data_IF_947946287413
#
_entry.id   IF_947946287413
#
_cell.length_a   1.000
_cell.length_b   1.000
_cell.length_c   1.000
_cell.angle_alpha   90.00
_cell.angle_beta   90.00
_cell.angle_gamma   90.00
#
_symmetry.space_group_name_H-M   'P 1'
#
loop_
_entity.id
_entity.type
_entity.pdbx_description
1 polymer ?
#
# COMPACT_ATOMS: atom_id res chain seq x y z
N UNK A 1 -19.05 1.03 -31.43
CA UNK A 1 -18.37 2.12 -30.22
C UNK A 1 -18.09 1.56 -29.46
N UNK A 2 -16.54 2.19 -29.44
CA UNK A 2 -15.81 1.58 -28.16
C UNK A 2 -15.81 2.71 -27.13
N UNK A 3 -15.88 1.71 -25.61
CA UNK A 3 -16.37 2.33 -24.55
C UNK A 3 -14.68 2.35 -24.38
N UNK A 4 -14.58 3.95 -23.75
CA UNK A 4 -13.04 4.24 -23.20
C UNK A 4 -13.53 3.05 -21.65
N UNK A 5 -11.93 2.65 -21.96
CA UNK A 5 -11.41 2.03 -20.48
C UNK A 5 -11.15 2.39 -19.90
N UNK A 6 -11.90 2.77 -18.36
CA UNK A 6 -11.58 3.06 -17.34
C UNK A 6 -10.57 2.39 -16.19
N UNK A 7 -10.58 2.82 -14.80
CA UNK A 7 -9.62 2.45 -14.36
C UNK A 7 -10.72 1.45 -13.18
N UNK A 8 -12.17 1.67 -13.60
CA UNK A 8 -13.12 0.56 -13.00
C UNK A 8 -12.84 -0.62 -13.50
N UNK A 9 -12.98 -0.70 -15.13
CA UNK A 9 -12.72 -2.01 -15.49
C UNK A 9 -11.65 -2.62 -15.21
N UNK A 10 -10.67 -2.51 -14.94
CA UNK A 10 -9.35 -3.17 -14.53
C UNK A 10 -9.13 -3.20 -12.95
N UNK A 11 -9.46 -2.40 -11.97
CA UNK A 11 -9.65 -2.70 -10.65
C UNK A 11 -10.28 -3.88 -10.27
N UNK A 12 -9.25 -4.35 -9.21
CA UNK A 12 -10.09 -5.70 -8.29
C UNK A 12 -10.73 -4.71 -7.12
N UNK A 13 -12.64 -5.00 -7.42
CA UNK A 13 -13.35 -4.42 -6.75
C UNK A 13 -13.84 -5.04 -5.25
N UNK A 14 -12.79 -5.79 -5.13
CA UNK A 14 -13.32 -6.44 -3.46
C UNK A 14 -11.45 -6.75 -2.89
N UNK A 15 -10.66 -5.43 -3.05
CA UNK A 15 -9.37 -5.86 -2.20
C UNK A 15 -9.56 -6.32 -0.91
N UNK A 16 -8.23 -6.65 -0.21
CA UNK A 16 -8.41 -6.92 1.19
C UNK A 16 -8.06 -5.60 1.93
N UNK A 17 -8.99 -5.22 2.64
CA UNK A 17 -9.12 -4.02 3.14
C UNK A 17 -8.33 -4.17 4.54
N UNK A 18 -7.69 -3.04 5.26
CA UNK A 18 -7.23 -2.67 6.79
C UNK A 18 -8.18 -1.63 7.28
N UNK A 19 -8.21 -2.20 8.69
CA UNK A 19 -8.75 -0.83 9.74
C UNK A 19 -8.03 0.03 10.53
N UNK A 20 -7.95 0.99 10.85
CA UNK A 20 -6.85 2.11 10.76
C UNK A 20 -6.01 1.85 12.71
N UNK A 21 -7.58 1.03 13.35
CA UNK A 21 -7.06 0.38 14.84
C UNK A 21 -6.43 -1.13 14.82
N UNK A 22 -6.35 -1.86 13.10
CA UNK A 22 -5.76 -3.23 13.31
C UNK A 22 -4.18 -3.14 13.55
N UNK A 23 -3.52 -4.16 14.24
CA UNK A 23 -2.26 -4.08 14.55
C UNK A 23 -1.44 -3.91 13.35
N UNK A 24 -0.22 -3.52 13.94
CA UNK A 24 1.42 -3.54 12.94
C UNK A 24 1.49 -5.08 12.73
N UNK A 25 1.48 -6.28 13.51
CA UNK A 25 1.34 -7.44 13.76
C UNK A 25 0.82 -7.83 12.43
N UNK A 26 -0.57 -7.65 12.75
CA UNK A 26 -2.08 -8.39 11.82
C UNK A 26 -1.27 -7.79 10.46
N UNK A 27 -1.15 -6.80 10.07
CA UNK A 27 -1.41 -6.02 8.72
C UNK A 27 -0.17 -6.30 8.16
N UNK A 28 1.04 -6.82 9.02
CA UNK A 28 2.57 -7.55 8.41
C UNK A 28 1.99 -9.28 8.11
N UNK A 29 1.21 -9.81 8.85
CA UNK A 29 1.20 -11.18 8.03
C UNK A 29 0.10 -11.18 7.15
N UNK A 30 -0.70 -10.67 7.49
CA UNK A 30 -1.46 -10.43 6.00
C UNK A 30 -0.73 -10.18 5.02
N UNK A 31 0.31 -9.13 4.43
CA UNK A 31 1.36 -8.75 3.50
C UNK A 31 2.23 -10.11 3.09
N UNK A 32 3.02 -10.60 4.36
CA UNK A 32 3.47 -12.01 3.91
C UNK A 32 2.98 -13.30 3.48
N UNK A 33 1.61 -13.15 4.33
CA UNK A 33 0.95 -14.28 3.61
C UNK A 33 0.30 -14.31 2.29
N UNK A 34 0.04 -13.41 1.75
CA UNK A 34 -0.52 -13.15 0.56
C UNK A 34 0.34 -12.39 -0.16
N UNK A 35 1.44 -12.06 0.20
CA UNK A 35 2.31 -11.85 -0.71
C UNK A 35 1.89 -10.01 -1.95
N UNK A 36 1.23 -9.23 -0.56
CA UNK A 36 0.80 -8.05 -1.31
C UNK A 36 1.97 -6.83 -0.83
N UNK A 37 2.11 -6.10 -1.82
CA UNK A 37 3.12 -4.65 -1.57
C UNK A 37 2.66 -3.44 -0.81
N UNK A 38 1.20 -3.93 -0.75
CA UNK A 38 0.15 -2.88 0.12
C UNK A 38 -1.35 -3.07 0.30
N UNK A 39 -1.92 -2.60 1.24
CA UNK A 39 -3.48 -2.94 1.12
C UNK A 39 -3.76 -1.94 1.80
N UNK A 40 -5.13 -1.48 1.18
CA UNK A 40 -5.79 -0.32 1.55
C UNK A 40 -6.15 0.11 3.07
N UNK A 41 -6.32 1.02 3.35
CA UNK A 41 -7.21 1.37 4.53
C UNK A 41 -8.12 2.31 4.51
N UNK A 42 -9.15 1.88 5.66
CA UNK A 42 -10.56 2.24 5.40
C UNK A 42 -11.13 2.59 6.69
N UNK A 43 -12.16 3.26 6.93
CA UNK A 43 -12.88 3.31 7.81
C UNK A 43 -14.19 2.66 8.29
N UNK A 44 -14.77 2.61 9.08
CA UNK A 44 -16.00 1.73 9.47
C UNK A 44 -17.21 2.08 8.14
N UNK A 45 -17.16 3.39 7.59
CA UNK A 45 -17.77 3.47 6.39
C UNK A 45 -17.14 3.16 4.60
N UNK A 46 -16.27 2.76 4.75
CA UNK A 46 -15.49 2.17 3.97
C UNK A 46 -14.72 3.29 3.07
N UNK A 47 -14.62 4.71 3.75
CA UNK A 47 -14.00 5.46 3.03
C UNK A 47 -12.24 5.17 3.28
N UNK A 48 -11.32 5.50 1.84
CA UNK A 48 -10.48 5.38 2.27
C UNK A 48 -9.25 6.35 2.81
N UNK A 49 -8.44 5.56 3.31
CA UNK A 49 -7.58 6.46 4.38
C UNK A 49 -6.05 6.72 4.32
N UNK A 50 -5.63 5.73 4.22
CA UNK A 50 -4.61 5.35 3.15
C UNK A 50 -4.38 3.94 2.68
N UNK A 51 -2.78 3.92 3.08
CA UNK A 51 -2.31 2.31 2.28
C UNK A 51 -1.43 2.06 3.47
N UNK A 52 -1.22 0.57 3.93
CA UNK A 52 -0.08 0.28 4.22
C UNK A 52 0.46 -0.88 3.83
N UNK A 53 1.65 -1.07 3.45
CA UNK A 53 2.57 -1.36 2.80
C UNK A 53 4.23 -2.18 3.50
N UNK A 54 4.85 -2.99 2.26
CA UNK A 54 5.94 -3.08 2.56
C UNK A 54 6.94 -1.88 3.45
N UNK A 55 6.96 -0.81 2.60
CA UNK A 55 7.69 0.15 3.43
C UNK A 55 7.44 0.61 4.56
N UNK A 56 6.55 0.26 5.39
CA UNK A 56 5.46 0.08 7.10
C UNK A 56 5.80 -0.94 7.43
N UNK A 57 6.22 -1.84 6.89
CA UNK A 57 7.36 -2.76 7.59
C UNK A 57 8.69 -2.95 7.89
N UNK A 58 9.31 -2.20 6.95
CA UNK A 58 10.87 -2.12 6.67
C UNK A 58 11.16 -1.22 8.04
N UNK A 59 10.47 -0.02 8.12
CA UNK A 59 10.32 1.50 8.83
C UNK A 59 10.43 0.77 10.46
N UNK A 60 8.92 -0.36 10.01
CA UNK A 60 9.37 -0.90 11.68
C UNK A 60 10.29 -1.76 11.89
N UNK A 61 11.09 -2.34 11.58
CA UNK A 61 12.05 -3.15 11.51
C UNK A 61 13.65 -2.59 11.69
N UNK A 62 13.97 -1.48 10.99
CA UNK A 62 15.30 -0.70 10.41
C UNK A 62 15.31 -0.15 11.76
N UNK A 63 16.41 0.04 12.68
CA UNK A 63 16.85 1.20 13.68
C UNK A 63 16.54 2.44 12.85
N UNK A 64 16.05 3.61 14.12
CA UNK A 64 16.18 4.83 13.55
C UNK A 64 16.50 5.59 13.02
N UNK A 65 18.19 5.23 13.65
CA UNK A 65 19.15 6.09 12.76
C UNK A 65 19.36 5.62 11.53
N UNK A 66 19.34 4.22 10.79
CA UNK A 66 19.18 4.38 9.63
C UNK A 66 18.50 5.18 8.79
N UNK A 67 17.10 5.21 9.50
CA UNK A 67 15.95 6.21 8.41
C UNK A 67 15.92 7.45 8.36
N UNK A 68 16.45 7.70 9.56
CA UNK A 68 16.44 9.81 9.51
C UNK A 68 17.92 9.99 8.90
N UNK A 69 18.75 9.33 8.62
CA UNK A 69 19.77 9.99 7.91
C UNK A 69 19.50 9.35 6.72
N UNK A 70 20.03 11.04 5.80
CA UNK A 70 19.71 11.28 4.75
C UNK A 70 21.13 10.76 4.19
N UNK A 71 22.08 10.21 4.63
CA UNK A 71 23.34 9.76 4.03
C UNK A 71 23.58 8.35 4.07
N UNK A 72 24.10 7.51 3.13
CA UNK A 72 24.49 6.26 2.87
C UNK A 72 25.88 5.92 4.25
N UNK A 73 26.66 7.30 4.41
CA UNK A 73 27.76 7.12 4.50
C UNK A 73 27.96 6.57 5.87
N UNK A 74 26.72 6.78 6.82
CA UNK A 74 26.53 5.82 8.35
C UNK A 74 25.78 4.29 8.49
N UNK A 75 25.21 3.93 7.20
CA UNK A 75 24.91 2.54 7.14
C UNK A 75 25.43 1.78 7.25
N UNK A 76 26.77 1.80 6.79
CA UNK A 76 27.69 0.95 7.03
C UNK A 76 28.21 0.67 8.55
N UNK A 77 28.04 1.63 9.32
CA UNK A 77 28.77 1.48 10.68
C UNK A 77 27.29 0.73 11.43
N UNK A 78 26.00 0.55 11.12
CA UNK A 78 25.28 0.55 11.94
C UNK A 78 24.93 -1.31 11.41
N UNK A 79 25.29 -2.10 12.64
CA UNK A 79 25.54 -3.41 12.70
C UNK A 79 24.10 -3.98 13.39
N UNK A 80 23.46 -4.30 12.67
CA UNK A 80 22.16 -5.51 12.84
C UNK A 80 22.00 -6.70 12.75
N UNK A 81 21.73 -7.59 13.80
CA UNK A 81 21.38 -8.79 13.74
C UNK A 81 19.78 -9.04 13.37
N UNK A 82 19.74 -10.35 12.95
CA UNK A 82 18.31 -10.73 12.67
C UNK A 82 17.18 -10.38 13.88
N UNK A 83 18.22 -11.15 14.73
CA UNK A 83 17.35 -11.29 16.57
C UNK A 83 17.05 -9.90 16.48
N UNK A 84 17.77 -8.46 16.18
CA UNK A 84 18.02 -7.25 16.38
C UNK A 84 16.66 -6.65 15.93
N UNK A 85 16.45 -6.93 14.52
CA UNK A 85 14.85 -6.83 13.64
C UNK A 85 13.50 -6.74 13.90
N UNK A 86 13.74 -8.77 14.51
CA UNK A 86 12.60 -8.99 15.06
C UNK A 86 12.10 -8.60 16.34
N UNK A 87 13.24 -8.08 16.88
CA UNK A 87 12.82 -7.15 18.71
C UNK A 87 12.34 -5.93 18.45
N UNK A 88 12.63 -5.54 17.57
CA UNK A 88 12.40 -3.91 17.30
C UNK A 88 10.55 -4.46 16.54
N UNK A 89 10.35 -5.21 15.41
CA UNK A 89 8.82 -5.37 15.19
C UNK A 89 8.39 -5.68 15.94
N UNK A 90 8.59 -6.84 17.38
CA UNK A 90 8.03 -7.52 18.72
C UNK A 90 7.82 -5.93 19.54
N UNK A 91 8.13 -4.60 19.81
CA UNK A 91 8.27 -3.90 20.75
C UNK A 91 6.76 -2.87 19.74
N UNK A 92 6.23 -3.11 18.43
CA UNK A 92 5.44 -1.93 17.90
C UNK A 92 4.77 -3.23 17.13
N UNK A 93 4.15 -4.45 17.45
CA UNK A 93 3.30 -5.66 17.24
C UNK A 93 2.05 -5.24 17.35
N UNK A 94 2.14 -4.69 18.47
CA UNK A 94 0.70 -4.11 18.95
C UNK A 94 0.05 -2.96 18.92
N UNK A 95 1.02 -2.05 18.41
CA UNK A 95 0.42 -0.84 17.72
C UNK A 95 -0.21 -0.81 16.47
N UNK A 96 -1.05 0.74 16.89
CA UNK A 96 -2.29 0.48 15.29
C UNK A 96 -1.40 1.05 14.03
N UNK A 97 -1.92 0.45 13.07
CA UNK A 97 -1.14 1.16 11.78
C UNK A 97 -1.55 2.67 11.55
N UNK A 98 -2.66 2.95 12.20
CA UNK A 98 -2.94 4.16 11.41
C UNK A 98 -1.50 5.39 11.86
N UNK A 99 -0.49 4.95 12.69
CA UNK A 99 0.33 5.55 13.01
C UNK A 99 1.53 5.24 12.03
N UNK A 100 1.74 4.42 10.96
CA UNK A 100 2.58 4.24 10.31
C UNK A 100 1.99 4.16 8.92
N UNK A 101 0.84 4.02 8.64
CA UNK A 101 0.14 3.91 7.09
C UNK A 101 0.65 5.53 6.65
N UNK A 102 0.73 4.99 5.26
CA UNK A 102 0.81 6.25 4.09
C UNK A 102 -0.22 6.89 3.64
N UNK A 103 -0.46 8.10 3.83
CA UNK A 103 -1.65 8.99 3.33
C UNK A 103 -1.47 9.75 1.86
N UNK A 104 -0.18 9.53 1.54
CA UNK A 104 0.59 10.36 1.03
C UNK A 104 0.35 9.85 -0.71
N UNK A 105 0.14 8.56 -1.10
CA UNK A 105 -0.30 7.79 -2.31
C UNK A 105 -1.07 8.46 -3.11
N UNK A 106 -1.01 8.73 -4.09
CA UNK A 106 -1.62 8.93 -4.87
C UNK A 106 -2.85 7.89 -5.47
N UNK A 107 -4.35 8.62 -5.58
CA UNK A 107 -5.38 7.37 -6.10
C UNK A 107 -5.80 8.26 -7.13
N UNK A 108 -6.59 7.01 -8.03
CA UNK A 108 -7.58 7.57 -9.03
C UNK A 108 -8.66 7.18 -8.81
N UNK A 109 -9.69 8.23 -9.97
CA UNK A 109 -11.40 8.04 -9.58
C UNK A 109 -11.47 6.62 -10.12
N UNK A 110 -12.80 6.10 -10.27
CA UNK A 110 -13.12 4.77 -10.89
C UNK A 110 -13.41 4.93 -12.72
N UNK A 111 -13.53 6.37 -12.84
CA UNK A 111 -13.63 6.97 -14.15
C UNK A 111 -12.27 7.63 -14.74
N UNK A 112 -11.33 7.49 -14.38
CA UNK A 112 -10.29 7.89 -14.69
C UNK A 112 -9.99 6.73 -15.91
N UNK A 113 -9.58 7.85 -16.85
CA UNK A 113 -9.33 6.55 -18.24
C UNK A 113 -7.77 5.98 -17.85
N UNK A 114 -8.34 4.92 -18.62
CA UNK A 114 -7.14 3.63 -18.44
C UNK A 114 -5.67 4.44 -18.52
N UNK A 115 -5.32 5.18 -19.36
CA UNK A 115 -3.76 5.48 -20.08
C UNK A 115 -3.65 6.09 -18.60
N UNK A 116 -4.15 7.37 -18.26
CA UNK A 116 -3.95 8.16 -17.28
C UNK A 116 -3.38 7.18 -16.01
N UNK A 117 -4.68 6.08 -15.59
CA UNK A 117 -4.47 5.38 -14.26
C UNK A 117 -3.06 4.45 -14.36
N UNK A 118 -2.70 4.22 -16.11
CA UNK A 118 -1.50 3.16 -15.66
C UNK A 118 -0.11 4.52 -15.59
N UNK A 119 -0.23 5.46 -16.44
CA UNK A 119 0.94 6.44 -16.27
C UNK A 119 1.07 6.85 -14.74
N UNK A 120 0.46 6.82 -13.86
CA UNK A 120 0.08 7.13 -12.26
C UNK A 120 0.69 5.71 -11.97
N UNK A 121 0.17 4.88 -12.13
CA UNK A 121 0.84 2.99 -11.65
C UNK A 121 2.45 2.94 -11.92
N UNK A 122 2.55 3.66 -13.42
CA UNK A 122 4.21 3.64 -13.99
C UNK A 122 5.16 4.42 -12.83
N UNK A 123 4.55 5.11 -12.74
CA UNK A 123 5.39 6.54 -11.71
C UNK A 123 5.12 6.65 -10.43
N UNK A 124 4.11 5.92 -9.76
CA UNK A 124 4.51 5.28 -8.08
C UNK A 124 5.51 4.17 -8.08
N UNK A 125 4.88 3.06 -9.17
CA UNK A 125 5.24 1.66 -8.81
C UNK A 125 5.18 1.10 -7.80
N UNK A 126 3.46 1.53 -7.14
CA UNK A 126 2.50 0.90 -6.42
C UNK A 126 1.22 0.17 -6.55
N UNK A 127 0.79 -0.47 -6.02
CA UNK A 127 -0.86 -0.66 -6.69
C UNK A 127 -1.47 0.74 -5.96
N UNK A 128 -2.67 1.53 -7.07
CA UNK A 128 -3.25 2.39 -6.70
C UNK A 128 -4.53 2.13 -6.01
N UNK A 129 -5.12 2.99 -4.64
CA UNK A 129 -6.25 3.25 -4.60
C UNK A 129 -7.20 3.73 -5.70
N UNK A 130 -8.44 3.15 -5.96
CA UNK A 130 -9.82 3.87 -6.83
C UNK A 130 -10.69 4.20 -5.84
N UNK A 131 -10.77 5.31 -5.72
CA UNK A 131 -11.42 6.49 -4.44
C UNK A 131 -12.54 7.27 -5.42
N UNK A 132 -13.87 6.92 -4.87
CA UNK A 132 -14.76 7.59 -5.19
C UNK A 132 -15.03 9.13 -4.59
N UNK A 133 -14.88 10.09 -6.01
CA UNK A 133 -14.65 11.38 -5.52
C UNK A 133 -15.50 11.68 -4.32
N UNK A 134 -16.90 12.07 -5.09
CA UNK A 134 -17.80 12.51 -3.92
C UNK A 134 -17.83 11.83 -2.47
N UNK A 135 -18.05 10.60 -2.57
CA UNK A 135 -17.86 9.93 -0.99
C UNK A 135 -16.64 9.71 -0.07
N UNK A 136 -15.40 9.44 -0.51
CA UNK A 136 -14.42 9.26 -0.60
C UNK A 136 -13.88 7.80 -0.22
N UNK A 137 -15.02 6.80 -0.44
CA UNK A 137 -15.09 5.31 -0.53
C UNK A 137 -14.27 5.49 -1.06
N UNK A 138 -13.44 3.65 -0.85
CA UNK A 138 -12.48 3.10 -1.66
C UNK A 138 -13.62 2.41 -2.83
N UNK A 139 -13.37 1.96 -3.83
CA UNK A 139 -13.83 1.35 -4.89
C UNK A 139 -13.02 -0.05 -5.25
N UNK A 140 -11.54 0.26 -4.93
CA UNK A 140 -10.81 -1.07 -5.68
C UNK A 140 -9.92 -0.64 -5.26
N UNK A 141 -9.12 -1.57 -6.07
CA UNK A 141 -7.21 -1.46 -6.06
C UNK A 141 -6.78 -1.56 -7.34
N UNK A 142 -6.22 -1.04 -7.92
CA UNK A 142 -5.50 -1.20 -9.10
C UNK A 142 -4.05 -1.49 -9.48
N UNK A 143 -3.49 -3.58 -9.37
CA UNK A 143 -1.77 -3.71 -9.24
C UNK A 143 -1.52 -3.46 -10.69
N UNK A 144 -0.33 -4.24 -10.86
CA UNK A 144 0.64 -4.69 -12.09
C UNK A 144 -0.08 -5.38 -12.86
N UNK A 145 -0.64 -7.01 -11.52
CA UNK A 145 -1.08 -8.31 -11.69
C UNK A 145 -2.74 -7.61 -12.42
N UNK A 146 -3.28 -7.10 -12.24
CA UNK A 146 -4.55 -6.64 -12.57
C UNK A 146 -4.43 -6.37 -13.86
N UNK A 147 -3.45 -5.10 -14.25
CA UNK A 147 -3.75 -4.66 -15.84
C UNK A 147 -2.95 -5.73 -16.61
N UNK A 148 -2.12 -6.05 -16.05
CA UNK A 148 -1.40 -7.39 -16.82
C UNK A 148 -2.11 -8.48 -16.99
N UNK A 149 -3.07 -8.84 -16.29
CA UNK A 149 -4.53 -9.95 -16.88
C UNK A 149 -5.40 -9.18 -17.97
N UNK A 150 -5.75 -7.86 -18.20
CA UNK A 150 -6.37 -7.62 -18.79
C UNK A 150 -5.72 -7.76 -20.18
N UNK A 151 -4.93 -7.11 -19.89
CA UNK A 151 -4.04 -7.25 -21.60
C UNK A 151 -3.82 -8.09 -22.07
N UNK A 152 -3.49 -9.32 -21.11
CA UNK A 152 -3.11 -10.78 -22.10
C UNK A 152 -4.16 -11.61 -22.46
N UNK A 153 -5.72 -11.35 -21.79
CA UNK A 153 -6.69 -11.53 -21.80
C UNK A 153 -7.40 -11.34 -22.96
N UNK A 154 -6.79 -10.59 -23.57
CA UNK A 154 -7.89 -10.00 -24.83
C UNK A 154 -7.63 -11.00 -26.19
#
# INVERSE_FOLDING_TARGET
MDQDITARDVMDPSPTVLRPGDTIGTAVEHIMSHRYRSLPVVDGDGRYLGVFGVNCLLRSVLPRAAIMDRGLTSVPFIRETLADLKARLRAQEHDPISGCMSTDVPVVAPDTPLVETLLVLYRNRASLPVVEPASGRLAGMVSYFDVGEHILSA
#
